data_IF_774959485188
#
_entry.id   IF_774959485188
#
_cell.length_a   1.000
_cell.length_b   1.000
_cell.length_c   1.000
_cell.angle_alpha   90.00
_cell.angle_beta   90.00
_cell.angle_gamma   90.00
#
_symmetry.space_group_name_H-M   'P 1'
#
loop_
_entity.id
_entity.type
_entity.pdbx_description
1 polymer ?
#
# COMPACT_ATOMS: atom_id res chain seq x y z
N UNK A 1 -8.73 -5.10 -8.52
CA UNK A 1 -7.40 -4.09 -8.41
C UNK A 1 -6.72 -4.47 -6.98
N UNK A 2 -5.69 -4.22 -6.82
CA UNK A 2 -4.71 -3.86 -5.67
C UNK A 2 -4.16 -2.38 -5.63
N UNK A 3 -3.91 -2.01 -4.38
CA UNK A 3 -3.42 -0.56 -3.78
C UNK A 3 -2.31 -0.72 -2.96
N UNK A 4 -0.95 0.17 -3.41
CA UNK A 4 0.17 -0.32 -2.20
C UNK A 4 -0.21 1.08 -1.35
N UNK A 5 -0.65 1.04 0.33
CA UNK A 5 -1.02 1.99 1.01
C UNK A 5 0.00 2.12 1.97
N UNK A 6 0.30 3.81 2.47
CA UNK A 6 0.95 3.88 3.46
C UNK A 6 0.23 4.79 4.34
N UNK A 7 0.40 4.32 5.61
CA UNK A 7 -0.70 4.67 6.67
C UNK A 7 0.41 5.05 7.78
N UNK A 8 1.71 5.58 7.80
CA UNK A 8 2.87 6.02 8.65
C UNK A 8 3.80 5.72 8.13
N UNK A 9 4.72 6.53 8.43
CA UNK A 9 6.26 6.89 8.17
C UNK A 9 6.78 6.05 8.85
N UNK A 10 6.66 5.48 10.02
CA UNK A 10 7.19 4.42 10.45
C UNK A 10 7.11 3.22 10.27
N UNK A 11 6.53 2.46 9.43
CA UNK A 11 5.45 0.89 9.60
C UNK A 11 5.92 1.18 7.82
N UNK A 12 6.26 -0.02 7.31
CA UNK A 12 6.46 -0.08 6.27
C UNK A 12 4.87 -0.10 4.91
N UNK A 13 4.47 0.46 3.67
CA UNK A 13 3.54 0.12 2.91
C UNK A 13 2.61 -1.49 3.24
N UNK A 14 1.25 -1.29 3.21
CA UNK A 14 0.98 -2.61 3.23
C UNK A 14 -0.03 -2.82 1.42
N UNK A 15 0.05 -3.85 1.19
CA UNK A 15 -0.86 -4.22 -0.05
C UNK A 15 -2.03 -5.01 0.22
N UNK A 16 -3.54 -4.15 -0.44
CA UNK A 16 -4.58 -4.50 -0.28
C UNK A 16 -5.47 -4.68 -1.52
N UNK A 17 -6.07 -5.41 -1.64
CA UNK A 17 -7.41 -5.79 -2.59
C UNK A 17 -8.54 -4.23 -2.55
N UNK A 18 -8.71 -4.37 -3.58
CA UNK A 18 -9.89 -3.45 -3.42
C UNK A 18 -10.91 -2.97 -2.38
N UNK A 19 -11.57 -4.26 -2.36
CA UNK A 19 -12.27 -4.86 -2.05
C UNK A 19 -12.13 -4.72 -0.21
N UNK A 20 -11.25 -4.88 -0.11
CA UNK A 20 -10.28 -4.69 1.13
C UNK A 20 -10.13 -3.51 1.96
N UNK A 21 -9.80 -2.72 0.67
CA UNK A 21 -9.17 -1.11 0.96
C UNK A 21 -10.46 -0.25 1.26
N UNK A 22 -11.25 -0.33 0.54
CA UNK A 22 -12.60 0.48 1.54
C UNK A 22 -13.58 0.08 2.54
N UNK A 23 -13.18 -1.01 2.83
CA UNK A 23 -13.72 -1.94 3.89
C UNK A 23 -12.24 -1.12 5.28
N UNK A 24 -10.89 -0.83 4.92
CA UNK A 24 -10.34 -0.23 5.62
C UNK A 24 -10.05 0.83 5.75
N UNK A 25 -10.14 1.56 4.75
CA UNK A 25 -10.16 3.12 4.53
C UNK A 25 -10.84 3.66 5.71
N UNK A 26 -10.17 4.76 6.06
CA UNK A 26 -10.63 5.43 7.32
C UNK A 26 -9.92 6.99 6.88
N UNK A 27 -11.26 7.80 6.28
CA UNK A 27 -10.72 9.55 6.09
C UNK A 27 -10.10 10.20 7.25
N UNK A 28 -10.25 9.73 8.34
CA UNK A 28 -10.12 10.91 9.65
C UNK A 28 -8.30 10.25 9.27
N UNK A 29 -8.11 9.32 9.05
CA UNK A 29 -6.46 9.33 9.17
C UNK A 29 -5.82 9.51 8.60
N UNK A 30 -4.96 11.10 9.18
CA UNK A 30 -4.30 12.00 8.38
C UNK A 30 -2.47 11.60 7.38
N UNK A 31 -2.17 9.97 7.91
CA UNK A 31 -1.27 10.23 7.50
C UNK A 31 -1.90 8.73 6.60
N UNK A 32 -2.75 8.74 5.79
CA UNK A 32 -3.16 7.75 4.87
C UNK A 32 -2.94 7.92 3.81
N UNK A 33 -1.88 7.21 2.70
CA UNK A 33 -1.50 7.70 0.94
C UNK A 33 -1.40 6.03 0.76
N UNK A 34 -2.56 6.44 -0.65
CA UNK A 34 -1.82 5.69 -1.33
C UNK A 34 -0.95 5.90 -2.59
N UNK A 35 0.11 5.21 -2.59
CA UNK A 35 1.37 5.23 -2.95
C UNK A 35 1.00 4.89 -4.69
N UNK A 36 0.86 3.43 -4.66
CA UNK A 36 0.32 2.81 -6.23
C UNK A 36 -0.73 1.93 -6.24
N UNK A 37 -1.47 2.03 -7.29
CA UNK A 37 -2.78 0.95 -7.93
C UNK A 37 -2.02 0.13 -9.29
N UNK A 38 -2.34 -1.16 -9.12
CA UNK A 38 -2.35 -2.25 -10.10
C UNK A 38 -2.55 -3.35 -9.89
N UNK A 39 -2.26 -4.23 -10.34
CA UNK A 39 -2.35 -5.80 -10.66
C UNK A 39 -1.22 -5.71 -9.29
N UNK A 40 -1.30 -7.41 -8.89
CA UNK A 40 -1.00 -7.75 -7.45
C UNK A 40 0.90 -7.57 -7.81
N UNK A 41 1.29 -8.00 -8.75
CA UNK A 41 2.74 -8.30 -9.29
C UNK A 41 3.39 -6.84 -9.25
N UNK A 42 2.39 -6.03 -10.11
CA UNK A 42 2.86 -4.56 -10.03
C UNK A 42 2.96 -3.77 -8.76
N UNK A 43 2.31 -3.75 -7.74
CA UNK A 43 2.59 -3.55 -6.55
C UNK A 43 3.48 -3.97 -6.04
N UNK A 44 4.08 -5.35 -6.05
CA UNK A 44 5.49 -5.88 -5.25
C UNK A 44 6.34 -5.61 -6.28
N UNK A 45 6.36 -5.35 -7.37
CA UNK A 45 7.39 -4.68 -8.49
C UNK A 45 8.18 -3.66 -7.69
N UNK A 46 6.64 -2.26 -7.54
CA UNK A 46 6.71 -0.99 -6.52
C UNK A 46 7.43 -1.01 -5.45
N UNK A 47 6.81 -2.08 -4.67
CA UNK A 47 7.49 -2.03 -3.08
C UNK A 47 9.02 -2.31 -3.54
N UNK A 48 9.31 -3.65 -3.77
CA UNK A 48 10.83 -4.28 -4.89
C UNK A 48 11.78 -3.03 -4.85
N UNK A 49 11.31 -2.19 -5.84
CA UNK A 49 11.81 -1.03 -6.51
C UNK A 49 11.98 0.21 -5.44
N UNK A 50 10.94 0.95 -4.61
CA UNK A 50 10.89 2.22 -4.33
C UNK A 50 11.37 1.45 -2.53
N UNK A 51 11.22 0.53 -1.97
CA UNK A 51 11.38 -0.45 -0.38
C UNK A 51 12.43 -1.09 -0.69
N UNK A 52 14.00 -1.09 -1.19
CA UNK A 52 14.68 -2.23 -1.46
C UNK A 52 15.23 -2.91 -0.48
N UNK A 53 14.72 -2.82 1.36
CA UNK A 53 15.12 -3.43 2.41
C UNK A 53 13.44 -4.22 2.95
N UNK A 54 13.00 -3.71 2.26
CA UNK A 54 11.27 -4.65 2.75
C UNK A 54 12.03 -6.35 2.11
N UNK A 55 12.00 -7.15 3.48
CA UNK A 55 12.04 -8.45 3.54
C UNK A 55 10.48 -9.17 3.23
N UNK A 56 9.66 -9.39 1.91
CA UNK A 56 8.37 -9.80 2.41
C UNK A 56 7.92 -10.79 2.56
#
# INVERSE_FOLDING_TARGET
MYYVIRDSEKYPPTILHEDNYFQWYNPMKKDHRVEFRGSMNQCYDYLMSRYPGMRV
#
